data_IF_523159725935
#
_entry.id   IF_523159725935
#
_cell.length_a   1.000
_cell.length_b   1.000
_cell.length_c   1.000
_cell.angle_alpha   90.00
_cell.angle_beta   90.00
_cell.angle_gamma   90.00
#
_symmetry.space_group_name_H-M   'P 1'
#
loop_
_entity.id
_entity.type
_entity.pdbx_description
1 polymer ?
#
# COMPACT_ATOMS: atom_id res chain seq x y z
N UNK A 1 27.21 24.65 23.74
CA UNK A 1 26.70 23.66 24.14
C UNK A 1 25.88 23.03 22.91
N UNK A 2 25.01 24.29 22.66
CA UNK A 2 24.24 23.32 21.26
C UNK A 2 24.43 23.48 20.28
N UNK A 3 25.49 24.52 20.06
CA UNK A 3 26.41 24.78 18.99
C UNK A 3 27.13 23.37 18.76
N UNK A 4 27.81 23.03 19.71
CA UNK A 4 28.90 21.75 19.63
C UNK A 4 28.10 20.76 19.15
N UNK A 5 26.56 20.63 19.46
CA UNK A 5 25.52 19.23 19.38
C UNK A 5 25.26 19.62 18.01
N UNK A 6 25.67 20.45 17.25
CA UNK A 6 25.07 20.61 15.30
C UNK A 6 23.75 21.33 15.46
N UNK A 7 23.11 21.80 16.32
CA UNK A 7 21.88 22.30 16.50
C UNK A 7 22.31 23.65 15.52
N UNK A 8 21.69 23.50 14.36
CA UNK A 8 21.73 24.87 13.61
C UNK A 8 20.88 25.87 14.24
N UNK A 9 21.37 27.10 14.68
CA UNK A 9 20.42 28.35 15.01
C UNK A 9 19.18 28.56 13.94
N UNK A 10 19.12 27.94 12.45
CA UNK A 10 18.46 28.03 11.11
C UNK A 10 16.95 28.52 12.15
N UNK A 11 16.61 27.28 13.17
CA UNK A 11 14.78 27.68 13.39
C UNK A 11 14.96 29.01 14.33
N UNK A 12 15.95 29.06 15.18
CA UNK A 12 16.14 30.67 15.94
C UNK A 12 16.32 32.03 15.49
N UNK A 13 16.90 31.59 14.40
CA UNK A 13 17.36 32.85 13.25
C UNK A 13 15.84 32.84 12.55
N UNK A 14 15.06 32.15 11.76
CA UNK A 14 13.95 32.39 11.38
C UNK A 14 12.66 32.89 12.78
N UNK A 15 12.26 32.12 13.27
CA UNK A 15 11.39 32.40 14.53
C UNK A 15 11.92 34.33 14.88
N UNK A 16 13.08 34.57 14.90
CA UNK A 16 13.22 36.23 15.57
C UNK A 16 12.99 37.00 13.78
N UNK A 17 13.26 36.90 12.96
CA UNK A 17 13.24 37.46 12.10
C UNK A 17 11.27 36.99 11.57
N UNK A 18 10.64 36.26 11.44
CA UNK A 18 9.83 36.23 10.86
C UNK A 18 8.26 36.75 12.05
N UNK A 19 9.11 36.20 13.41
CA UNK A 19 8.26 36.74 14.64
C UNK A 19 7.40 35.88 14.69
N UNK A 20 7.22 34.47 14.31
CA UNK A 20 5.96 33.36 14.28
C UNK A 20 6.79 31.79 15.24
N UNK A 21 6.23 31.15 15.44
CA UNK A 21 7.23 29.55 16.00
C UNK A 21 7.59 29.17 14.91
N UNK A 22 8.46 28.23 15.06
CA UNK A 22 9.36 27.92 14.01
C UNK A 22 9.58 26.44 14.72
N UNK A 23 9.58 25.29 13.91
CA UNK A 23 9.70 23.69 14.18
C UNK A 23 10.93 23.63 12.91
N UNK A 24 11.26 22.78 13.25
CA UNK A 24 12.83 21.48 12.77
C UNK A 24 13.27 20.98 13.55
N UNK A 25 13.49 19.72 12.54
CA UNK A 25 13.91 18.42 13.04
C UNK A 25 15.34 18.50 12.96
N UNK A 26 15.96 17.82 14.05
CA UNK A 26 18.03 17.90 13.81
C UNK A 26 18.29 16.68 14.48
N UNK A 27 18.65 15.77 12.67
CA UNK A 27 19.30 14.64 13.71
C UNK A 27 21.15 15.39 14.38
N UNK A 28 21.25 14.30 15.57
CA UNK A 28 22.87 14.46 15.94
C UNK A 28 22.95 13.01 16.35
N UNK A 29 23.75 12.17 15.45
CA UNK A 29 23.71 10.86 15.75
C UNK A 29 23.04 10.11 15.43
N UNK A 30 22.76 9.36 16.52
CA UNK A 30 21.50 8.48 16.79
C UNK A 30 20.32 8.85 17.22
N UNK A 31 20.58 10.38 18.00
CA UNK A 31 19.36 11.40 18.10
C UNK A 31 18.79 11.97 17.69
N UNK A 32 17.16 12.29 17.10
CA UNK A 32 16.72 12.80 16.59
C UNK A 32 15.73 13.50 17.63
N UNK A 33 16.21 15.27 17.55
CA UNK A 33 15.71 15.71 18.26
C UNK A 33 14.53 17.20 17.52
N UNK A 34 13.40 17.11 17.82
CA UNK A 34 12.49 18.04 17.99
C UNK A 34 12.42 19.18 18.26
N UNK A 35 13.39 20.63 17.45
CA UNK A 35 13.03 21.77 17.67
C UNK A 35 12.03 22.26 17.86
N UNK A 36 11.51 22.67 18.64
CA UNK A 36 10.29 23.86 18.67
C UNK A 36 10.79 25.42 19.59
N UNK A 37 10.56 26.32 18.46
CA UNK A 37 10.58 27.45 19.13
C UNK A 37 9.98 28.52 19.05
N UNK A 38 9.43 29.29 19.63
CA UNK A 38 8.26 30.47 20.55
C UNK A 38 9.24 31.38 20.88
N UNK A 39 9.05 32.51 19.64
CA UNK A 39 9.52 34.18 19.93
C UNK A 39 8.54 34.56 20.78
N UNK A 40 9.29 35.08 22.15
CA UNK A 40 8.52 36.19 23.09
C UNK A 40 8.65 37.46 22.51
N UNK A 41 7.10 38.09 22.46
CA UNK A 41 7.18 39.52 21.90
C UNK A 41 6.42 40.40 23.27
N UNK A 42 7.41 41.17 23.07
CA UNK A 42 7.52 42.81 24.03
C UNK A 42 7.17 43.97 22.89
N UNK A 43 6.03 44.61 22.85
CA UNK A 43 5.59 46.02 21.73
C UNK A 43 6.22 45.65 20.48
N UNK A 44 6.22 44.51 20.53
CA UNK A 44 6.43 44.01 18.82
C UNK A 44 8.08 44.40 18.55
N UNK A 45 9.05 43.91 19.33
CA UNK A 45 10.08 43.30 19.11
C UNK A 45 10.12 41.84 19.72
N UNK A 46 11.27 41.53 19.35
CA UNK A 46 11.16 39.94 19.89
C UNK A 46 12.41 39.97 20.85
N UNK A 47 11.88 40.25 22.45
CA UNK A 47 12.90 40.18 23.58
C UNK A 47 13.00 39.24 23.92
N UNK A 48 12.80 37.59 23.62
CA UNK A 48 13.74 36.20 23.89
C UNK A 48 12.97 35.34 22.65
N UNK A 49 12.92 34.15 23.31
CA UNK A 49 12.32 32.96 22.65
C UNK A 49 12.17 31.86 24.23
N UNK A 50 11.25 31.08 24.54
CA UNK A 50 11.03 29.50 24.63
C UNK A 50 11.53 28.42 23.40
N UNK A 51 12.26 27.94 23.82
CA UNK A 51 12.98 26.79 22.69
C UNK A 51 12.21 25.43 23.74
N UNK A 52 11.45 24.47 23.01
CA UNK A 52 11.12 23.15 23.09
C UNK A 52 12.03 21.89 22.55
N UNK A 53 12.84 20.79 23.50
CA UNK A 53 13.40 19.96 22.52
C UNK A 53 12.59 19.11 23.12
N UNK A 54 12.53 17.68 22.11
CA UNK A 54 11.90 16.66 21.98
C UNK A 54 12.60 15.43 21.66
N UNK A 55 12.32 14.77 21.95
CA UNK A 55 13.56 13.01 21.50
C UNK A 55 12.64 12.70 20.52
N UNK A 56 12.79 12.11 19.86
CA UNK A 56 11.47 11.77 18.77
C UNK A 56 12.28 10.63 18.29
N UNK A 57 13.88 10.08 18.82
CA UNK A 57 14.72 9.03 17.97
C UNK A 57 13.55 7.72 18.06
N UNK A 58 12.75 7.65 18.97
CA UNK A 58 12.30 6.15 19.17
C UNK A 58 11.18 5.95 18.14
N UNK A 59 10.21 7.07 17.86
CA UNK A 59 9.32 7.65 17.10
C UNK A 59 9.28 6.94 16.06
N UNK A 60 10.58 7.98 15.39
CA UNK A 60 11.36 7.79 14.25
C UNK A 60 11.72 6.80 13.63
N UNK A 61 12.08 5.73 14.69
CA UNK A 61 12.91 4.72 14.49
C UNK A 61 11.78 3.69 14.08
N UNK A 62 10.20 3.71 15.25
CA UNK A 62 8.90 2.99 14.48
C UNK A 62 8.52 3.44 13.15
N UNK A 63 8.44 4.40 13.04
CA UNK A 63 7.78 5.07 11.47
C UNK A 63 8.45 4.88 10.67
N UNK A 64 10.10 4.56 10.32
CA UNK A 64 10.81 3.62 9.87
C UNK A 64 10.60 2.29 9.15
N UNK A 65 10.48 1.20 10.88
CA UNK A 65 10.23 0.27 10.76
C UNK A 65 8.86 0.26 10.15
N UNK A 66 8.38 0.36 10.48
CA UNK A 66 6.37 0.29 9.64
C UNK A 66 6.39 0.62 8.14
N UNK A 67 6.84 1.88 7.56
CA UNK A 67 7.66 2.21 6.12
C UNK A 67 8.23 0.71 5.50
N UNK A 68 8.97 0.28 6.48
CA UNK A 68 9.90 -0.91 5.72
C UNK A 68 8.99 -2.08 5.74
N UNK A 69 8.07 -2.51 6.50
CA UNK A 69 7.35 -3.60 6.93
C UNK A 69 6.55 -3.13 5.63
N UNK A 70 5.44 -2.64 5.64
CA UNK A 70 4.93 -1.79 4.20
C UNK A 70 5.52 -1.83 3.00
N UNK A 71 6.64 -1.55 2.82
CA UNK A 71 7.38 -1.77 1.34
C UNK A 71 7.72 -3.89 0.95
N UNK A 72 7.95 -4.43 2.34
CA UNK A 72 8.38 -5.45 2.75
C UNK A 72 6.46 -6.69 1.91
N UNK A 73 5.85 -6.27 2.42
CA UNK A 73 4.86 -6.75 1.81
C UNK A 73 3.92 -6.14 0.67
N UNK A 74 4.28 -5.81 0.43
CA UNK A 74 3.97 -4.83 -1.30
C UNK A 74 4.98 -5.71 -2.00
N UNK A 75 6.34 -5.92 -1.96
CA UNK A 75 6.99 -7.09 -2.45
C UNK A 75 6.64 -8.33 -2.83
N UNK A 76 6.17 -8.85 -1.05
CA UNK A 76 5.72 -10.13 -1.36
C UNK A 76 4.25 -10.51 -2.09
N UNK A 77 3.38 -9.32 -2.02
CA UNK A 77 1.74 -9.40 -2.88
C UNK A 77 2.71 -9.56 -4.95
N UNK A 78 3.17 -8.54 -4.62
CA UNK A 78 3.79 -8.34 -5.82
C UNK A 78 4.42 -9.62 -6.59
N UNK A 79 5.50 -10.90 -5.49
CA UNK A 79 6.01 -11.60 -6.61
C UNK A 79 5.14 -12.57 -6.15
N UNK A 80 3.98 -12.94 -5.22
CA UNK A 80 2.57 -13.58 -5.43
C UNK A 80 2.02 -13.74 -6.43
N UNK A 81 1.75 -12.55 -7.24
CA UNK A 81 1.35 -12.50 -8.29
C UNK A 81 1.97 -13.03 -9.17
N UNK A 82 3.11 -12.51 -9.56
CA UNK A 82 4.17 -13.08 -10.58
C UNK A 82 4.45 -14.71 -11.21
N UNK A 83 4.14 -15.33 -9.65
CA UNK A 83 4.55 -16.20 -9.60
C UNK A 83 2.75 -17.22 -9.86
N UNK A 84 1.91 -16.82 -8.78
CA UNK A 84 0.55 -16.72 -9.84
C UNK A 84 0.06 -17.10 -11.55
N UNK A 85 0.83 -16.21 -12.17
CA UNK A 85 0.71 -15.83 -13.51
C UNK A 85 1.85 -16.86 -14.21
N UNK A 86 2.87 -16.83 -13.51
CA UNK A 86 3.85 -18.09 -14.17
C UNK A 86 3.51 -19.19 -14.48
N UNK A 87 2.82 -19.95 -13.38
CA UNK A 87 1.41 -21.23 -12.68
C UNK A 87 0.62 -20.87 -14.08
N UNK A 88 -0.19 -19.97 -13.95
CA UNK A 88 -1.17 -19.80 -15.27
C UNK A 88 -0.71 -20.42 -16.60
N UNK A 89 0.62 -19.61 -16.72
CA UNK A 89 1.00 -19.15 -18.18
C UNK A 89 1.42 -21.23 -18.47
N UNK A 90 2.36 -22.12 -17.39
CA UNK A 90 2.38 -22.96 -17.51
C UNK A 90 1.75 -24.21 -17.61
N UNK A 91 0.41 -23.69 -16.97
CA UNK A 91 -0.62 -24.92 -16.91
C UNK A 91 -1.54 -24.65 -17.81
N UNK A 92 -1.63 -23.47 -18.85
CA UNK A 92 -2.07 -23.26 -20.33
C UNK A 92 -1.52 -23.90 -21.48
N UNK A 93 0.03 -24.39 -21.37
CA UNK A 93 0.93 -24.63 -22.24
C UNK A 93 0.38 -26.13 -22.01
N UNK A 94 0.72 -26.98 -20.60
CA UNK A 94 0.35 -27.93 -20.35
C UNK A 94 -0.94 -28.60 -21.28
N UNK A 95 -2.07 -27.60 -20.80
CA UNK A 95 -3.71 -28.08 -21.40
C UNK A 95 -3.54 -27.86 -23.19
N UNK A 96 -2.78 -27.62 -23.27
CA UNK A 96 -2.95 -27.24 -25.20
C UNK A 96 -2.42 -28.64 -26.17
N UNK A 97 -0.93 -29.48 -24.87
CA UNK A 97 -1.13 -30.74 -24.95
C UNK A 97 -1.78 -32.15 -24.88
N UNK A 98 -2.92 -31.88 -24.12
CA UNK A 98 -3.72 -32.80 -23.78
C UNK A 98 -4.82 -32.89 -24.77
N UNK A 99 -4.67 -33.80 -25.63
CA UNK A 99 -5.77 -33.92 -26.65
C UNK A 99 -6.94 -34.37 -26.14
N UNK A 100 -7.22 -34.07 -24.92
CA UNK A 100 -8.45 -34.75 -24.13
C UNK A 100 -9.57 -33.13 -23.94
N UNK A 101 -11.01 -33.01 -24.36
CA UNK A 101 -11.79 -32.13 -24.52
C UNK A 101 -11.92 -31.54 -22.83
N UNK A 102 -12.23 -32.62 -21.63
CA UNK A 102 -12.27 -32.39 -20.40
C UNK A 102 -11.46 -31.78 -19.90
N UNK A 103 -9.78 -32.66 -20.14
CA UNK A 103 -8.72 -32.41 -19.03
C UNK A 103 -8.59 -30.94 -19.65
N UNK A 104 -8.82 -30.40 -20.78
CA UNK A 104 -8.97 -28.81 -21.47
C UNK A 104 -9.25 -27.80 -20.31
N UNK A 105 -11.06 -28.49 -20.71
CA UNK A 105 -11.50 -27.45 -19.71
C UNK A 105 -10.78 -27.30 -18.12
N UNK A 106 -10.91 -28.72 -17.07
CA UNK A 106 -10.39 -28.80 -16.32
C UNK A 106 -9.47 -27.54 -15.64
N UNK A 107 -8.00 -27.76 -16.78
CA UNK A 107 -7.07 -26.59 -16.83
C UNK A 107 -7.51 -25.20 -16.72
N UNK A 108 -8.41 -25.54 -17.72
CA UNK A 108 -8.72 -23.53 -18.14
C UNK A 108 -9.29 -23.28 -16.56
N UNK A 109 -10.89 -24.27 -16.19
CA UNK A 109 -10.84 -23.58 -14.89
C UNK A 109 -10.18 -23.43 -13.56
N UNK A 110 -8.83 -24.30 -13.70
CA UNK A 110 -7.97 -24.00 -12.66
C UNK A 110 -6.91 -22.79 -12.77
N UNK A 111 -6.75 -22.50 -14.45
CA UNK A 111 -6.24 -21.13 -14.90
C UNK A 111 -7.00 -19.93 -14.19
N UNK A 112 -8.16 -20.19 -14.15
CA UNK A 112 -9.04 -18.94 -13.95
C UNK A 112 -9.27 -19.01 -12.43
N UNK A 113 -9.30 -19.98 -11.94
CA UNK A 113 -9.45 -19.55 -9.98
C UNK A 113 -7.65 -19.09 -9.64
N UNK A 114 -6.45 -19.73 -10.36
CA UNK A 114 -5.35 -19.77 -9.92
C UNK A 114 -5.47 -17.34 -10.66
N UNK A 115 -6.11 -16.96 -11.34
CA UNK A 115 -6.20 -15.05 -12.03
C UNK A 115 -6.69 -15.12 -11.25
N UNK A 116 -8.18 -15.28 -10.85
CA UNK A 116 -8.92 -14.59 -9.71
C UNK A 116 -8.27 -14.15 -8.09
N UNK A 117 -7.75 -15.40 -7.77
CA UNK A 117 -6.62 -15.26 -6.66
C UNK A 117 -5.31 -13.89 -7.39
N UNK A 118 -4.71 -14.13 -8.54
CA UNK A 118 -3.84 -13.28 -8.79
C UNK A 118 -4.20 -11.42 -8.80
N UNK A 119 -5.58 -11.53 -9.13
CA UNK A 119 -6.29 -10.22 -9.00
C UNK A 119 -6.34 -9.52 -7.10
N UNK A 120 -6.78 -10.34 -6.37
CA UNK A 120 -7.09 -10.18 -5.05
C UNK A 120 -5.64 -9.81 -4.89
N UNK A 121 -4.33 -10.22 -4.78
CA UNK A 121 -2.91 -10.10 -4.48
C UNK A 121 -2.52 -8.33 -5.50
N UNK A 122 -3.05 -8.13 -6.47
CA UNK A 122 -2.78 -6.86 -7.41
C UNK A 122 -3.40 -5.71 -6.36
N UNK A 123 -4.58 -5.57 -5.99
CA UNK A 123 -5.58 -4.78 -5.28
C UNK A 123 -4.86 -4.57 -4.25
N UNK A 124 -3.97 -5.85 -3.31
CA UNK A 124 -3.84 -5.60 -2.33
C UNK A 124 -2.28 -5.00 -2.37
N UNK A 125 -1.72 -4.74 -2.89
CA UNK A 125 -0.38 -4.70 -3.13
C UNK A 125 -0.31 -2.54 -3.82
N UNK A 126 -1.37 -3.02 -4.26
CA UNK A 126 -1.48 -0.90 -4.76
C UNK A 126 -2.31 -0.11 -3.02
N UNK A 127 -2.96 -1.17 -2.48
CA UNK A 127 -3.50 -0.55 -1.25
C UNK A 127 -2.64 -0.77 0.03
N UNK A 128 -2.03 0.59 1.20
CA UNK A 128 -1.46 0.12 1.95
C UNK A 128 -2.13 -0.30 3.37
N UNK A 129 -3.18 -1.23 2.76
CA UNK A 129 -4.37 -1.71 3.92
C UNK A 129 -4.37 -3.16 3.55
N UNK A 130 -4.47 -3.97 4.94
CA UNK A 130 -4.53 -5.92 4.57
C UNK A 130 -6.34 -6.26 4.26
N UNK A 131 -6.98 -5.08 3.66
CA UNK A 131 -7.91 -4.49 3.48
C UNK A 131 -8.38 -4.88 2.25
N UNK A 132 -9.39 -5.18 1.23
CA UNK A 132 -9.90 -4.14 -0.73
C UNK A 132 -11.18 -4.52 -0.12
N UNK A 133 -11.25 -3.53 -0.93
CA UNK A 133 -12.77 -3.24 -1.36
C UNK A 133 -13.61 -4.09 -2.36
N UNK A 134 -15.03 -4.57 -1.88
CA UNK A 134 -14.88 -6.50 -3.05
C UNK A 134 -15.88 -5.53 -4.44
N UNK A 135 -16.29 -4.26 -4.20
CA UNK A 135 -16.47 -4.04 -5.35
C UNK A 135 -14.99 -4.06 -6.87
N UNK A 136 -14.22 -3.53 -6.44
CA UNK A 136 -12.59 -3.72 -6.71
C UNK A 136 -12.69 -4.82 -7.38
N UNK A 137 -12.88 -6.24 -6.16
CA UNK A 137 -12.11 -7.43 -6.43
C UNK A 137 -13.51 -7.81 -8.01
N UNK A 138 -14.72 -7.50 -7.85
CA UNK A 138 -15.89 -8.07 -8.67
C UNK A 138 -15.34 -7.39 -10.11
N UNK A 139 -14.92 -5.77 -9.85
CA UNK A 139 -14.48 -5.48 -11.19
C UNK A 139 -13.51 -5.60 -11.79
N UNK A 140 -12.50 -6.10 -11.04
CA UNK A 140 -11.69 -6.56 -11.70
C UNK A 140 -11.28 -7.71 -12.45
N UNK A 141 -12.30 -9.48 -11.93
CA UNK A 141 -12.62 -10.71 -12.26
C UNK A 141 -13.40 -10.45 -13.77
N UNK A 142 -14.50 -9.25 -13.53
CA UNK A 142 -15.34 -9.12 -15.08
C UNK A 142 -14.08 -8.81 -15.80
N UNK A 143 -13.26 -7.56 -15.46
CA UNK A 143 -12.08 -6.94 -17.04
C UNK A 143 -11.66 -8.45 -17.18
N UNK A 144 -10.81 -9.30 -16.21
CA UNK A 144 -9.78 -10.17 -16.99
C UNK A 144 -10.84 -11.33 -17.78
N UNK A 145 -12.05 -11.56 -17.61
CA UNK A 145 -12.94 -12.57 -17.95
C UNK A 145 -13.51 -11.72 -19.49
N UNK A 146 -13.53 -10.89 -19.62
CA UNK A 146 -14.11 -10.16 -20.78
C UNK A 146 -12.84 -10.19 -22.00
N UNK A 147 -11.74 -10.23 -21.13
CA UNK A 147 -10.59 -10.56 -22.04
C UNK A 147 -9.89 -11.86 -22.61
N UNK A 148 -10.51 -12.54 -22.05
CA UNK A 148 -10.50 -13.99 -22.03
C UNK A 148 -11.63 -14.52 -23.28
N UNK A 149 -12.77 -14.03 -22.83
CA UNK A 149 -13.55 -15.40 -23.32
C UNK A 149 -14.00 -14.78 -24.52
N UNK A 150 -13.87 -13.30 -25.21
CA UNK A 150 -14.18 -12.77 -26.48
C UNK A 150 -15.89 -12.62 -26.04
N UNK A 151 -16.69 -13.12 -25.29
CA UNK A 151 -17.84 -13.15 -24.92
C UNK A 151 -18.55 -11.71 -25.36
N UNK A 152 -19.56 -11.20 -25.93
CA UNK A 152 -20.22 -9.85 -25.71
C UNK A 152 -21.19 -9.91 -24.84
N UNK A 153 -20.98 -10.49 -23.28
CA UNK A 153 -21.22 -10.67 -22.18
C UNK A 153 -21.78 -9.20 -21.72
N UNK A 154 -22.68 -8.53 -21.55
CA UNK A 154 -22.50 -7.23 -20.94
C UNK A 154 -22.96 -7.35 -19.43
N UNK A 155 -21.99 -7.47 -18.41
CA UNK A 155 -21.95 -7.70 -17.04
C UNK A 155 -21.75 -5.92 -16.59
N UNK A 156 -23.02 -5.85 -15.95
CA UNK A 156 -23.83 -4.61 -15.32
C UNK A 156 -22.96 -4.79 -13.83
N UNK A 157 -21.90 -3.97 -12.76
CA UNK A 157 -21.87 -3.84 -11.82
C UNK A 157 -22.60 -2.68 -10.94
N UNK A 158 -23.46 -2.79 -10.13
CA UNK A 158 -24.23 -2.18 -8.93
C UNK A 158 -24.33 -2.29 -7.82
N UNK A 159 -24.20 -1.13 -6.96
CA UNK A 159 -24.14 -1.22 -5.30
C UNK A 159 -23.25 -1.02 -4.88
N UNK A 160 -23.03 -1.14 -3.88
CA UNK A 160 -21.90 -0.98 -2.64
C UNK A 160 -21.58 -2.00 -1.55
N UNK A 161 -20.55 -2.53 -1.67
CA UNK A 161 -20.69 -4.21 -0.72
C UNK A 161 -19.24 -3.56 0.08
N UNK A 162 -18.92 -2.74 0.45
CA UNK A 162 -18.11 -2.44 1.68
C UNK A 162 -16.15 -3.28 1.77
N UNK A 163 -15.47 -3.02 2.79
CA UNK A 163 -14.52 -3.77 2.03
C UNK A 163 -14.27 -4.86 3.00
N UNK A 164 -13.20 -5.92 2.82
CA UNK A 164 -13.30 -7.35 3.23
C UNK A 164 -11.56 -7.09 3.74
N UNK A 165 -11.36 -8.01 4.71
CA UNK A 165 -10.16 -8.50 4.63
C UNK A 165 -9.35 -9.38 3.85
N UNK A 166 -8.30 -9.20 3.62
CA UNK A 166 -7.63 -10.04 2.70
C UNK A 166 -7.71 -11.71 2.45
N UNK A 167 -7.57 -12.18 3.58
CA UNK A 167 -8.18 -13.80 3.78
C UNK A 167 -9.54 -13.68 2.94
N UNK A 168 -10.30 -12.99 3.55
CA UNK A 168 -12.17 -12.86 3.22
C UNK A 168 -11.97 -13.33 1.52
N UNK A 169 -11.48 -11.65 1.32
CA UNK A 169 -10.67 -11.60 -0.50
C UNK A 169 -11.18 -12.44 -1.31
N UNK A 170 -9.85 -13.05 -1.31
CA UNK A 170 -9.35 -14.20 -1.71
C UNK A 170 -10.74 -15.47 -2.09
N UNK A 171 -11.20 -15.43 -0.63
CA UNK A 171 -12.41 -16.85 -1.09
C UNK A 171 -13.38 -16.04 -1.47
N UNK A 172 -13.66 -14.96 -1.44
CA UNK A 172 -15.02 -14.35 -2.13
C UNK A 172 -14.32 -13.89 -3.87
N UNK A 173 -13.42 -13.59 -4.08
CA UNK A 173 -12.82 -13.95 -6.09
C UNK A 173 -13.21 -15.35 -6.50
N UNK A 174 -12.99 -16.10 -5.57
CA UNK A 174 -12.96 -17.46 -6.36
C UNK A 174 -14.31 -18.01 -6.43
N UNK A 175 -15.22 -17.65 -5.67
CA UNK A 175 -16.70 -17.52 -5.48
C UNK A 175 -17.77 -16.66 -6.47
N UNK A 176 -17.13 -15.80 -6.40
CA UNK A 176 -16.91 -14.66 -7.61
C UNK A 176 -16.87 -14.87 -9.09
N UNK A 177 -15.63 -15.68 -9.39
CA UNK A 177 -15.40 -16.15 -10.42
C UNK A 177 -16.25 -17.48 -10.89
N UNK A 178 -16.47 -18.18 -9.63
CA UNK A 178 -17.28 -19.49 -10.59
C UNK A 178 -18.61 -18.76 -10.94
N UNK A 179 -19.26 -18.03 -9.61
CA UNK A 179 -20.55 -17.81 -10.08
C UNK A 179 -20.53 -17.07 -11.61
N UNK A 180 -19.44 -16.25 -12.19
CA UNK A 180 -19.28 -15.62 -13.67
C UNK A 180 -19.87 -16.68 -14.29
N UNK A 181 -18.80 -17.71 -13.92
CA UNK A 181 -18.47 -18.51 -15.60
C UNK A 181 -19.55 -19.60 -15.42
N UNK A 182 -20.29 -19.82 -14.47
CA UNK A 182 -21.59 -20.54 -14.79
C UNK A 182 -22.51 -20.18 -15.28
#
# INVERSE_FOLDING_TARGET
>A
HLAEAGLDQLATRLAFRTRRPTSEEVAAGSVVIDLEVLPLLERQAVNGAVVFLRDVSEIRQLDLLLLSKDATIREIHHRVKNNLQTISSLLRLQGRRIAHPEADRAVNESVQRIQAIAVVYELLSREHRDDVELREIVAAIVRTMDQVTGAHVLIRLSGTAGRVPSDAATALAIVVNELIQN
#
